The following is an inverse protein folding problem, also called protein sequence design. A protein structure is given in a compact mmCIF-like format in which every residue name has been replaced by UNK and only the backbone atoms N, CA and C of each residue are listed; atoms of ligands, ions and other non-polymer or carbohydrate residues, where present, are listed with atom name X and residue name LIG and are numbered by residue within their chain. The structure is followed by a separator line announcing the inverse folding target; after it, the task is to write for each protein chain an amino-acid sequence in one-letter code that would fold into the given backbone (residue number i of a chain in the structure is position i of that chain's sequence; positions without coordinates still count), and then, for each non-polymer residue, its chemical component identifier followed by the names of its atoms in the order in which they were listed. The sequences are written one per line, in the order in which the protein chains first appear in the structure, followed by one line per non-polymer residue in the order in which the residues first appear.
data_IF_900732264986
#
_entry.id   IF_900732264986
#
_cell.length_a   1.000
_cell.length_b   1.000
_cell.length_c   1.000
_cell.angle_alpha   90.00
_cell.angle_beta   90.00
_cell.angle_gamma   90.00
#
_symmetry.space_group_name_H-M   'P 1'
#
loop_
_entity.id
_entity.type
_entity.pdbx_description
1 polymer ?
#
# COMPACT_ATOMS: atom_id res chain seq x y z
N UNK A 1 56.44 20.32 11.11
CA UNK A 1 54.80 21.18 10.77
C UNK A 1 54.91 21.18 9.26
N UNK A 2 53.99 20.97 8.32
CA UNK A 2 53.16 19.99 8.29
C UNK A 2 53.27 20.52 6.48
N UNK A 3 53.59 18.87 5.83
CA UNK A 3 52.73 18.50 4.18
C UNK A 3 53.03 18.95 3.11
N UNK A 4 53.81 19.05 1.88
CA UNK A 4 53.56 17.54 0.97
C UNK A 4 52.18 17.02 0.57
N UNK A 5 52.05 17.30 -0.79
CA UNK A 5 51.73 16.51 -1.77
C UNK A 5 50.18 16.09 -2.46
N UNK A 6 50.20 16.49 -3.33
CA UNK A 6 48.84 15.44 -4.03
C UNK A 6 48.92 14.10 -4.94
N UNK A 7 48.19 13.27 -4.22
CA UNK A 7 47.88 12.40 -5.51
C UNK A 7 46.28 11.32 -5.19
N UNK A 8 45.31 10.93 -5.48
CA UNK A 8 45.48 10.05 -7.11
C UNK A 8 44.44 10.21 -7.43
N UNK A 9 44.15 9.55 -8.83
CA UNK A 9 43.12 9.18 -9.53
C UNK A 9 42.47 8.04 -8.70
N UNK A 10 41.33 7.55 -9.38
CA UNK A 10 40.22 6.28 -8.92
C UNK A 10 38.98 6.34 -8.00
N UNK A 11 37.79 6.31 -8.57
CA UNK A 11 37.35 5.48 -8.87
C UNK A 11 36.01 5.44 -9.07
N UNK A 12 35.71 4.75 -10.33
CA UNK A 12 33.81 4.47 -10.60
C UNK A 12 33.28 3.71 -9.72
N UNK A 13 32.46 4.44 -8.79
CA UNK A 13 31.00 3.69 -8.33
C UNK A 13 30.03 4.12 -9.28
N UNK A 14 29.53 3.37 -9.72
CA UNK A 14 28.12 3.48 -10.30
C UNK A 14 27.32 2.54 -9.11
N UNK A 15 27.28 3.72 -7.78
CA UNK A 15 25.92 3.20 -7.11
C UNK A 15 24.78 3.43 -8.12
N UNK A 16 24.30 2.43 -9.07
CA UNK A 16 22.71 2.20 -9.15
C UNK A 16 22.03 1.53 -8.21
N UNK A 17 21.42 2.65 -7.43
CA UNK A 17 20.42 2.57 -6.56
C UNK A 17 19.01 1.55 -7.00
N UNK A 18 19.38 0.81 -7.48
CA UNK A 18 18.35 -0.68 -7.21
C UNK A 18 18.54 -0.83 -5.76
N UNK A 19 17.34 -0.15 -5.17
CA UNK A 19 16.64 -1.02 -3.82
C UNK A 19 16.07 0.47 -3.20
N UNK A 20 15.11 1.05 -3.46
CA UNK A 20 13.38 1.54 -2.85
C UNK A 20 12.54 0.36 -3.59
N UNK A 21 12.28 -0.85 -3.75
CA UNK A 21 10.93 -1.53 -3.70
C UNK A 21 10.57 -2.03 -2.64
N UNK A 22 11.15 -1.78 -1.47
CA UNK A 22 11.09 -1.99 0.27
C UNK A 22 10.39 -1.23 0.67
N UNK A 23 8.89 -1.23 1.04
CA UNK A 23 8.51 -0.58 1.94
C UNK A 23 6.88 -0.96 2.47
N UNK A 24 6.83 -1.16 1.73
CA UNK A 24 4.86 -1.43 1.43
C UNK A 24 4.84 -3.12 1.17
N UNK A 25 5.03 -4.18 1.89
CA UNK A 25 4.50 -5.14 1.66
C UNK A 25 2.81 -5.87 2.32
N UNK A 26 2.44 -5.15 3.14
CA UNK A 26 1.71 -5.53 4.01
C UNK A 26 0.74 -4.39 4.16
N UNK A 27 -0.63 -4.36 4.31
CA UNK A 27 -1.99 -2.99 4.59
C UNK A 27 -2.58 -3.65 5.65
N UNK A 28 -3.02 -2.68 6.39
CA UNK A 28 -3.88 -3.36 7.27
C UNK A 28 -5.50 -3.53 6.99
N UNK A 29 -6.64 -4.49 7.17
CA UNK A 29 -7.45 -4.47 6.56
C UNK A 29 -8.72 -4.74 7.52
N UNK A 30 -9.60 -4.12 8.08
CA UNK A 30 -10.87 -4.51 8.90
C UNK A 30 -12.20 -4.80 7.98
N UNK A 31 -12.48 -5.79 8.20
CA UNK A 31 -14.49 -5.74 7.85
C UNK A 31 -15.07 -4.46 8.40
N UNK A 32 -15.39 -3.90 9.74
CA UNK A 32 -15.66 -3.04 10.14
C UNK A 32 -14.83 -1.85 11.38
N UNK A 33 -15.61 -0.79 11.78
CA UNK A 33 -14.86 -0.29 13.06
C UNK A 33 -15.00 -1.09 13.94
N UNK A 34 -13.78 -0.91 14.79
CA UNK A 34 -13.62 -1.85 15.98
C UNK A 34 -13.31 -3.56 16.30
N UNK A 35 -13.11 -3.73 14.99
CA UNK A 35 -12.45 -5.22 14.32
C UNK A 35 -11.21 -5.05 14.76
N UNK A 36 -10.54 -6.44 14.62
CA UNK A 36 -9.28 -6.43 14.52
C UNK A 36 -8.50 -6.46 13.20
N UNK A 37 -7.69 -5.86 12.55
CA UNK A 37 -7.43 -5.72 11.30
C UNK A 37 -6.15 -6.68 10.92
N UNK A 38 -6.73 -7.21 9.69
CA UNK A 38 -5.99 -8.38 9.03
C UNK A 38 -4.65 -7.59 8.01
N UNK A 39 -3.38 -8.01 7.97
CA UNK A 39 -2.49 -7.44 7.49
C UNK A 39 -2.79 -8.03 5.54
N UNK A 40 -3.10 -7.33 4.73
CA UNK A 40 -2.76 -8.12 3.28
C UNK A 40 -1.87 -7.83 2.66
N UNK A 41 -1.18 -8.82 2.12
CA UNK A 41 -0.20 -8.33 0.87
C UNK A 41 -0.23 -7.58 -0.02
N UNK A 42 0.37 -6.75 -0.56
CA UNK A 42 0.59 -6.00 -1.99
C UNK A 42 1.55 -6.31 -2.69
N UNK A 43 1.21 -6.64 -4.23
CA UNK A 43 1.71 -7.01 -5.17
C UNK A 43 2.76 -6.02 -5.70
N UNK A 44 3.65 -6.97 -6.32
CA UNK A 44 4.98 -5.91 -6.98
C UNK A 44 4.65 -4.55 -7.76
N UNK A 45 3.35 -4.48 -8.15
CA UNK A 45 2.90 -3.08 -9.02
C UNK A 45 1.88 -2.64 -7.53
N UNK A 46 2.19 -2.38 -6.86
CA UNK A 46 1.71 -2.16 -5.36
C UNK A 46 0.37 -2.09 -5.08
N UNK A 47 -0.39 -2.55 -6.35
CA UNK A 47 -1.81 -2.67 -6.05
C UNK A 47 -2.10 -4.18 -5.46
N UNK A 48 -3.38 -4.24 -4.82
CA UNK A 48 -3.62 -5.01 -3.67
C UNK A 48 -4.71 -5.93 -4.92
N UNK A 49 -4.87 -7.49 -5.16
CA UNK A 49 -5.76 -8.59 -5.78
C UNK A 49 -6.79 -8.48 -5.02
N UNK A 50 -8.34 -8.10 -5.73
CA UNK A 50 -9.08 -8.15 -5.30
C UNK A 50 -9.41 -9.99 -4.82
N UNK A 51 -8.95 -10.69 -5.30
CA UNK A 51 -8.82 -12.22 -5.23
C UNK A 51 -8.04 -12.59 -3.75
N UNK A 52 -7.24 -11.98 -3.45
CA UNK A 52 -6.75 -12.15 -2.09
C UNK A 52 -7.56 -11.22 -0.75
N UNK A 53 -7.64 -10.04 -1.22
CA UNK A 53 -8.94 -9.52 -0.57
C UNK A 53 -10.17 -10.50 -0.05
N UNK A 54 -10.53 -11.29 -1.00
CA UNK A 54 -11.85 -12.27 -0.95
C UNK A 54 -11.47 -13.22 -0.31
N UNK A 55 -10.21 -13.63 -0.69
CA UNK A 55 -9.97 -15.17 0.09
C UNK A 55 -9.96 -15.00 2.19
N UNK A 56 -9.76 -13.62 2.78
CA UNK A 56 -9.50 -13.27 3.74
C UNK A 56 -10.98 -12.65 4.30
N UNK A 57 -11.86 -12.14 3.33
CA UNK A 57 -13.26 -11.58 3.74
C UNK A 57 -13.94 -11.50 2.64
N UNK A 58 -14.60 -13.03 2.86
CA UNK A 58 -15.39 -13.30 1.57
C UNK A 58 -16.94 -12.50 1.17
N UNK A 59 -16.85 -11.79 0.01
CA UNK A 59 -17.93 -11.22 -0.20
C UNK A 59 -17.41 -9.68 -0.68
N UNK A 60 -16.11 -9.10 0.04
CA UNK A 60 -15.61 -8.30 -0.42
C UNK A 60 -15.36 -7.50 -1.57
N UNK A 61 -15.93 -6.18 -2.25
CA UNK A 61 -16.23 -6.05 -3.64
C UNK A 61 -14.91 -4.87 -3.74
N UNK A 62 -14.33 -4.34 -2.55
CA UNK A 62 -13.41 -3.61 -2.47
C UNK A 62 -12.63 -3.07 -1.12
N UNK A 63 -12.49 -1.89 -1.34
CA UNK A 63 -11.91 -1.17 0.11
C UNK A 63 -11.95 0.61 -0.16
N UNK A 64 -12.06 0.89 1.01
CA UNK A 64 -12.26 2.06 1.72
C UNK A 64 -11.53 2.77 2.78
N UNK A 65 -11.90 3.78 3.01
CA UNK A 65 -10.49 4.56 4.08
C UNK A 65 -10.91 5.20 4.55
N UNK A 66 -10.93 5.57 6.08
CA UNK A 66 -11.03 7.32 6.25
C UNK A 66 -10.03 8.19 5.91
N UNK A 67 -10.83 9.27 5.63
CA UNK A 67 -9.79 10.60 5.83
C UNK A 67 -8.88 10.69 6.81
N UNK A 68 -7.49 11.54 6.56
CA UNK A 68 -7.05 12.07 7.81
C UNK A 68 -7.72 13.11 8.41
N UNK A 69 -8.43 13.98 7.70
CA UNK A 69 -9.45 15.23 8.49
C UNK A 69 -10.72 14.09 9.16
N UNK A 70 -10.96 12.83 8.83
CA UNK A 70 -12.12 11.83 9.80
C UNK A 70 -13.25 11.85 9.64
N UNK A 71 -13.24 13.05 8.41
CA UNK A 71 -15.15 13.40 7.97
C UNK A 71 -15.67 12.32 7.08
N UNK A 72 -14.91 12.02 6.14
CA UNK A 72 -15.38 11.26 5.27
C UNK A 72 -14.71 9.62 4.99
N UNK A 73 -15.90 9.08 4.24
CA UNK A 73 -14.98 7.69 3.94
C UNK A 73 -14.13 7.70 1.93
N UNK A 74 -13.19 7.39 1.83
CA UNK A 74 -13.10 7.98 0.61
C UNK A 74 -12.34 6.10 0.06
N UNK A 75 -13.22 5.35 -1.22
CA UNK A 75 -13.61 4.51 -1.31
C UNK A 75 -12.13 4.11 -2.55
N UNK A 76 -11.53 2.95 -2.64
CA UNK A 76 -10.05 2.88 -3.58
C UNK A 76 -10.38 2.21 -5.06
N UNK A 77 -10.16 2.78 -6.10
CA UNK A 77 -10.39 2.53 -7.22
C UNK A 77 -9.90 1.36 -7.41
N UNK A 78 -11.05 0.41 -8.01
CA UNK A 78 -10.55 -1.15 -8.77
C UNK A 78 -10.50 -0.95 -10.16
N UNK A 79 -9.13 -1.62 -10.99
CA UNK A 79 -9.03 -1.71 -12.19
C UNK A 79 -9.08 -3.10 -12.26
N UNK A 80 -10.04 -4.02 -13.18
CA UNK A 80 -9.32 -5.63 -13.51
C UNK A 80 -9.04 -6.29 -12.01
N UNK A 81 -10.07 -5.84 -11.52
CA UNK A 81 -9.76 -6.79 -9.72
C UNK A 81 -8.69 -6.62 -9.17
N UNK A 82 -8.04 -5.19 -9.74
CA UNK A 82 -6.57 -5.03 -9.25
C UNK A 82 -6.72 -3.33 -7.92
N UNK A 83 -6.67 -3.54 -7.10
CA UNK A 83 -7.33 -2.11 -5.92
C UNK A 83 -6.01 -1.10 -6.80
N UNK A 84 -6.39 0.13 -6.66
CA UNK A 84 -5.06 0.49 -6.81
C UNK A 84 -4.51 1.53 -5.50
N UNK A 85 -3.22 1.91 -5.21
CA UNK A 85 -3.02 2.49 -4.01
C UNK A 85 -3.47 3.90 -3.99
N UNK A 86 -4.24 4.60 -2.82
CA UNK A 86 -4.88 5.98 -2.73
C UNK A 86 -3.44 6.82 -3.27
N UNK A 87 -4.07 8.49 -3.40
CA UNK A 87 -2.92 9.47 -3.99
C UNK A 87 -1.78 9.36 -2.63
N UNK A 88 -2.43 9.10 -1.78
CA UNK A 88 -1.46 9.37 0.01
C UNK A 88 -0.35 8.42 0.10
N UNK A 89 -0.55 6.98 -0.95
CA UNK A 89 -0.31 5.98 -0.75
C UNK A 89 -0.49 5.01 0.41
N UNK A 90 -0.02 3.52 0.56
CA UNK A 90 -0.48 2.99 1.35
C UNK A 90 -0.26 3.32 2.71
N UNK A 91 0.82 3.45 2.84
CA UNK A 91 1.53 3.95 4.63
C UNK A 91 0.86 5.14 5.09
N UNK A 92 0.05 5.78 4.57
CA UNK A 92 -0.07 7.16 4.93
C UNK A 92 -1.07 6.76 5.62
N UNK A 93 -2.00 5.78 5.53
CA UNK A 93 -3.68 5.46 5.63
C UNK A 93 -3.42 4.41 6.78
N UNK A 94 -3.51 4.40 8.18
CA UNK A 94 -3.61 3.69 9.18
C UNK A 94 -4.45 2.23 9.38
N UNK A 95 -5.30 2.43 8.61
CA UNK A 95 -6.46 1.53 8.38
C UNK A 95 -7.82 1.43 7.39
N UNK A 96 -7.73 0.34 6.00
CA UNK A 96 -8.90 0.62 5.66
C UNK A 96 -9.92 -0.73 5.82
N UNK A 97 -10.89 -0.50 5.25
CA UNK A 97 -12.10 -0.90 5.64
C UNK A 97 -13.26 -1.97 4.00
N UNK A 98 -13.29 -2.96 4.46
CA UNK A 98 -14.00 -3.95 3.37
C UNK A 98 -15.08 -3.13 3.12
N UNK A 99 -15.55 -3.26 1.38
CA UNK A 99 -16.59 -2.89 1.29
C UNK A 99 -17.89 -3.72 0.64
N UNK A 100 -19.02 -4.54 1.02
CA UNK A 100 -20.25 -5.22 0.74
C UNK A 100 -21.16 -4.86 -0.34
N UNK A 101 -21.23 -5.60 -1.14
CA UNK A 101 -22.30 -5.59 -2.20
C UNK A 101 -23.52 -5.14 -1.17
N UNK A 102 -24.72 -4.06 -1.27
CA UNK A 102 -26.21 -4.18 -0.28
C UNK A 102 -26.81 -5.34 -1.08
N UNK A 103 -26.89 -6.37 -0.95
CA UNK A 103 -27.78 -7.44 -1.44
C UNK A 103 -28.21 -7.16 -2.74
N UNK A 104 -28.96 -8.31 -3.51
CA UNK A 104 -29.68 -8.09 -4.68
C UNK A 104 -30.86 -7.23 -4.65
N UNK A 105 -30.74 -6.26 -5.62
CA UNK A 105 -32.40 -5.54 -5.69
C UNK A 105 -33.17 -6.52 -5.82
N UNK A 106 -34.25 -7.39 -5.05
CA UNK A 106 -34.89 -8.10 -5.57
C UNK A 106 -35.84 -7.53 -6.24
#
# INVERSE_FOLDING_TARGET
MSQITKKEDSEETNEVTENDNSLFKYIKVAEDEGEEPIEIPCENDHTILLTTLTSLFPGASGLKYRTVDGNTMRGLRNVDGRLQPPEEGWATIPLYYCCFPKGTIS
#
